data_IF_641269322085
#
_entry.id   IF_641269322085
#
_cell.length_a   1.000
_cell.length_b   1.000
_cell.length_c   1.000
_cell.angle_alpha   90.00
_cell.angle_beta   90.00
_cell.angle_gamma   90.00
#
_symmetry.space_group_name_H-M   'P 1'
#
loop_
_entity.id
_entity.type
_entity.pdbx_description
1 polymer ?
#
# COMPACT_ATOMS: atom_id res chain seq x y z
N UNK A 1 -71.10 10.70 -28.50
CA UNK A 1 -70.58 9.45 -28.94
C UNK A 1 -69.81 9.28 -27.48
N UNK A 2 -70.41 7.85 -27.44
CA UNK A 2 -69.62 7.21 -26.29
C UNK A 2 -68.18 6.75 -26.75
N UNK A 3 -66.88 7.09 -25.96
CA UNK A 3 -65.91 6.58 -26.33
C UNK A 3 -65.90 4.90 -25.62
N UNK A 4 -64.92 5.01 -26.49
CA UNK A 4 -65.22 3.18 -26.79
C UNK A 4 -63.40 2.65 -26.21
N UNK A 5 -64.23 2.82 -24.56
CA UNK A 5 -62.91 2.27 -23.34
C UNK A 5 -62.17 0.92 -23.91
N UNK A 6 -62.74 0.36 -24.33
CA UNK A 6 -62.61 -1.13 -24.89
C UNK A 6 -60.74 -1.34 -25.46
N UNK A 7 -60.96 -0.35 -26.24
CA UNK A 7 -59.45 -0.76 -27.21
C UNK A 7 -58.65 0.55 -26.28
N UNK A 8 -58.91 1.48 -25.74
CA UNK A 8 -57.80 1.87 -24.20
C UNK A 8 -57.41 0.76 -23.51
N UNK A 9 -58.23 -0.07 -22.77
CA UNK A 9 -57.92 -1.12 -22.11
C UNK A 9 -57.15 -2.19 -22.61
N UNK A 10 -57.31 -2.27 -24.11
CA UNK A 10 -56.38 -3.63 -24.65
C UNK A 10 -54.90 -3.00 -24.71
N UNK A 11 -55.22 -1.53 -25.13
CA UNK A 11 -53.52 -0.67 -25.61
C UNK A 11 -52.75 -0.96 -23.64
N UNK A 12 -53.87 -0.43 -22.64
CA UNK A 12 -52.73 -0.49 -21.43
C UNK A 12 -52.70 -2.06 -20.75
N UNK A 13 -52.94 -2.97 -21.22
CA UNK A 13 -52.33 -4.11 -20.94
C UNK A 13 -51.60 -4.81 -21.88
N UNK A 14 -51.76 -4.17 -23.10
CA UNK A 14 -50.11 -4.20 -24.00
C UNK A 14 -48.95 -3.84 -23.57
N UNK A 15 -49.11 -2.55 -22.78
CA UNK A 15 -48.11 -1.60 -22.09
C UNK A 15 -47.62 -2.28 -20.99
N UNK A 16 -48.32 -3.36 -20.37
CA UNK A 16 -48.11 -3.68 -18.79
C UNK A 16 -47.49 -5.06 -19.19
N UNK A 17 -48.10 -5.93 -20.50
CA UNK A 17 -47.10 -6.90 -21.15
C UNK A 17 -45.80 -7.03 -21.73
N UNK A 18 -46.01 -5.52 -22.34
CA UNK A 18 -44.13 -5.29 -22.28
C UNK A 18 -43.53 -5.06 -21.48
N UNK A 19 -43.94 -3.85 -20.60
CA UNK A 19 -43.13 -3.53 -19.59
C UNK A 19 -42.73 -5.17 -18.33
N UNK A 20 -43.72 -5.67 -18.47
CA UNK A 20 -43.14 -7.10 -17.76
C UNK A 20 -42.55 -7.90 -18.27
N UNK A 21 -42.62 -8.07 -19.77
CA UNK A 21 -41.59 -8.68 -20.81
C UNK A 21 -40.30 -8.04 -20.27
N UNK A 22 -40.12 -6.83 -20.46
CA UNK A 22 -38.73 -6.56 -20.20
C UNK A 22 -38.07 -6.40 -19.17
N UNK A 23 -38.82 -6.06 -17.96
CA UNK A 23 -38.18 -6.67 -16.52
C UNK A 23 -37.77 -7.62 -16.66
N UNK A 24 -38.74 -9.26 -17.21
CA UNK A 24 -38.44 -10.45 -17.01
C UNK A 24 -36.63 -10.51 -17.80
N UNK A 25 -36.32 -10.06 -19.17
CA UNK A 25 -35.70 -10.06 -19.63
C UNK A 25 -34.55 -9.52 -19.19
N UNK A 26 -34.71 -8.18 -18.52
CA UNK A 26 -33.50 -7.55 -17.70
C UNK A 26 -33.27 -7.98 -16.64
N UNK A 27 -34.06 -8.65 -15.84
CA UNK A 27 -33.66 -10.03 -14.36
C UNK A 27 -33.20 -10.82 -15.35
N UNK A 28 -33.51 -11.24 -16.03
CA UNK A 28 -32.58 -12.82 -16.72
C UNK A 28 -31.42 -12.43 -16.63
N UNK A 29 -31.01 -11.55 -17.76
CA UNK A 29 -29.43 -11.07 -18.21
C UNK A 29 -28.91 -10.37 -16.23
N UNK A 30 -29.85 -10.00 -15.81
CA UNK A 30 -28.99 -9.64 -14.61
C UNK A 30 -28.60 -10.55 -13.61
N UNK A 31 -29.72 -11.72 -13.43
CA UNK A 31 -29.33 -13.08 -13.11
C UNK A 31 -28.30 -13.98 -13.44
N UNK A 32 -28.46 -13.47 -15.05
CA UNK A 32 -27.06 -14.62 -15.13
C UNK A 32 -25.58 -14.26 -15.61
N UNK A 33 -25.51 -12.42 -15.45
CA UNK A 33 -23.90 -12.02 -15.19
C UNK A 33 -23.76 -11.64 -13.79
N UNK A 34 -24.60 -12.04 -12.87
CA UNK A 34 -24.08 -12.57 -11.44
C UNK A 34 -24.31 -14.05 -11.46
N UNK A 35 -22.86 -14.52 -11.50
CA UNK A 35 -22.51 -15.96 -11.34
C UNK A 35 -22.96 -15.64 -9.46
N UNK A 36 -23.79 -16.45 -9.18
CA UNK A 36 -23.87 -17.09 -7.57
C UNK A 36 -23.32 -17.94 -7.19
N UNK A 37 -21.78 -17.70 -6.72
CA UNK A 37 -21.44 -19.44 -6.19
C UNK A 37 -22.33 -19.72 -4.87
N UNK A 38 -22.86 -21.24 -5.08
CA UNK A 38 -23.61 -21.48 -3.86
C UNK A 38 -22.42 -21.86 -3.02
N UNK A 39 -21.64 -21.25 -2.23
CA UNK A 39 -20.63 -22.09 -1.34
C UNK A 39 -20.96 -22.38 -0.04
N UNK A 40 -20.32 -23.68 -0.62
CA UNK A 40 -20.24 -24.93 0.41
C UNK A 40 -19.19 -24.88 1.27
N UNK A 41 -20.30 -24.84 2.76
CA UNK A 41 -18.91 -24.66 3.59
C UNK A 41 -17.98 -26.16 3.59
N UNK A 42 -16.49 -25.95 3.65
CA UNK A 42 -15.39 -26.64 4.14
C UNK A 42 -15.09 -26.69 6.13
N UNK A 43 -15.15 -27.79 6.24
CA UNK A 43 -14.82 -28.15 7.32
C UNK A 43 -13.21 -27.55 8.32
N UNK A 44 -13.24 -26.58 8.77
CA UNK A 44 -12.17 -26.30 9.24
C UNK A 44 -11.59 -27.53 10.39
N UNK A 45 -10.80 -28.69 9.96
CA UNK A 45 -9.79 -29.50 10.62
C UNK A 45 -8.93 -28.59 11.84
N UNK A 46 -9.41 -28.29 12.98
CA UNK A 46 -8.37 -28.33 14.32
C UNK A 46 -7.20 -29.13 14.52
N UNK A 47 -6.30 -28.59 14.19
CA UNK A 47 -4.56 -29.33 14.67
C UNK A 47 -4.55 -28.77 15.63
N UNK A 48 -4.63 -29.36 17.15
CA UNK A 48 -3.70 -28.52 18.23
C UNK A 48 -2.37 -29.17 18.35
N UNK A 49 -1.21 -27.97 18.67
CA UNK A 49 -0.07 -28.62 18.96
C UNK A 49 -0.06 -28.08 20.58
N UNK A 50 0.49 -28.79 21.12
CA UNK A 50 1.08 -29.03 22.80
C UNK A 50 1.89 -27.73 22.91
N UNK A 51 2.14 -27.28 24.43
CA UNK A 51 2.94 -26.72 25.34
C UNK A 51 4.00 -27.34 25.48
N UNK A 52 5.23 -27.14 25.24
CA UNK A 52 6.27 -27.69 26.60
C UNK A 52 7.25 -26.42 26.64
N UNK A 53 7.72 -26.14 28.18
CA UNK A 53 7.74 -25.12 28.44
C UNK A 53 9.86 -25.17 28.97
N UNK A 54 10.01 -24.18 29.99
CA UNK A 54 11.22 -24.05 30.35
C UNK A 54 12.24 -23.34 29.53
N UNK A 55 12.95 -22.47 29.66
CA UNK A 55 13.56 -21.86 31.27
C UNK A 55 14.09 -20.37 31.49
N UNK A 56 13.85 -20.54 32.71
CA UNK A 56 14.57 -18.85 33.34
C UNK A 56 15.73 -18.74 33.82
N UNK A 57 16.84 -17.45 32.89
CA UNK A 57 17.78 -17.41 33.86
C UNK A 57 18.16 -16.14 33.77
N UNK A 58 17.69 -15.69 34.97
CA UNK A 58 18.34 -15.05 35.25
C UNK A 58 20.09 -14.14 35.58
N UNK A 59 20.61 -13.03 35.50
CA UNK A 59 22.01 -13.06 35.71
C UNK A 59 21.59 -11.75 36.07
N UNK A 60 21.98 -11.00 37.15
CA UNK A 60 22.71 -9.92 38.23
C UNK A 60 23.54 -9.18 37.00
N UNK A 61 23.15 -7.76 37.67
CA UNK A 61 24.10 -6.68 37.74
C UNK A 61 25.15 -6.55 37.67
N UNK A 62 26.46 -6.04 37.49
CA UNK A 62 27.24 -5.08 37.86
C UNK A 62 27.61 -3.72 37.41
N UNK A 63 27.63 -2.68 38.59
CA UNK A 63 27.75 -0.72 37.91
C UNK A 63 29.29 -1.00 38.23
N UNK A 64 29.62 0.22 37.31
CA UNK A 64 30.55 0.91 37.13
C UNK A 64 30.32 2.16 36.80
N UNK A 65 30.22 3.31 37.80
CA UNK A 65 30.22 5.04 37.78
C UNK A 65 31.98 5.15 37.80
N UNK A 66 32.52 6.05 36.97
CA UNK A 66 33.15 6.98 37.37
C UNK A 66 32.65 8.45 36.40
N UNK A 67 32.88 9.81 37.04
CA UNK A 67 32.41 10.59 36.98
C UNK A 67 33.56 11.58 37.47
N UNK A 68 34.43 12.38 37.20
CA UNK A 68 35.19 13.83 37.06
C UNK A 68 35.64 14.50 36.26
N UNK A 69 35.23 15.58 36.31
CA UNK A 69 35.62 17.36 35.47
C UNK A 69 36.82 17.71 35.51
N UNK A 70 36.97 18.43 34.36
CA UNK A 70 38.10 19.66 33.91
C UNK A 70 39.39 19.78 34.53
N UNK A 71 40.17 20.41 33.08
CA UNK A 71 41.18 21.33 33.60
C UNK A 71 40.92 21.83 32.25
N UNK A 72 41.51 23.28 32.36
CA UNK A 72 41.33 23.78 30.67
C UNK A 72 43.09 23.80 30.10
N UNK A 73 43.08 24.26 28.97
CA UNK A 73 44.32 24.24 28.29
C UNK A 73 44.50 24.49 27.02
N UNK A 74 44.13 26.06 26.67
CA UNK A 74 45.11 26.67 25.09
C UNK A 74 45.66 26.54 24.81
N UNK A 75 45.96 25.72 23.67
CA UNK A 75 47.18 26.18 23.16
C UNK A 75 47.03 25.36 21.18
N UNK A 76 46.80 25.96 19.83
CA UNK A 76 47.61 25.65 18.86
C UNK A 76 48.54 26.04 17.94
N UNK A 77 49.38 26.21 17.30
CA UNK A 77 49.28 25.11 15.93
C UNK A 77 51.07 24.79 16.03
N UNK A 78 51.02 23.48 15.82
CA UNK A 78 52.05 22.80 15.24
C UNK A 78 51.65 21.76 13.82
N UNK A 79 52.08 22.39 12.57
CA UNK A 79 52.55 21.29 11.62
C UNK A 79 53.25 20.48 11.30
N UNK A 80 52.75 19.30 10.93
CA UNK A 80 53.56 18.29 10.28
C UNK A 80 52.89 17.40 9.23
N UNK A 81 53.98 16.96 8.22
CA UNK A 81 53.63 16.63 7.03
C UNK A 81 52.84 15.90 6.48
N UNK A 82 52.07 15.47 5.46
CA UNK A 82 51.99 14.65 4.69
C UNK A 82 51.65 13.14 5.29
N UNK A 83 50.38 12.75 5.29
CA UNK A 83 49.17 11.59 5.45
C UNK A 83 48.21 11.65 3.85
N UNK A 84 49.26 11.11 2.67
CA UNK A 84 47.88 11.59 1.52
C UNK A 84 47.29 10.04 2.12
N UNK A 85 45.59 10.46 2.26
CA UNK A 85 44.61 9.41 2.63
C UNK A 85 44.32 8.90 1.18
N UNK A 86 44.72 7.57 0.74
CA UNK A 86 43.98 7.19 0.43
C UNK A 86 43.15 7.06 -0.14
N UNK A 87 42.15 7.71 -0.79
CA UNK A 87 40.67 8.02 -1.48
C UNK A 87 40.69 6.69 -2.30
N UNK A 88 40.07 5.91 -1.28
CA UNK A 88 40.08 4.58 -2.45
C UNK A 88 39.01 5.04 -3.16
N UNK A 89 38.74 4.58 -4.97
CA UNK A 89 37.66 4.72 -5.20
C UNK A 89 36.04 4.16 -4.80
N UNK A 90 35.37 4.22 -4.37
CA UNK A 90 33.59 4.09 -3.72
C UNK A 90 33.53 3.38 -4.62
N UNK A 91 33.70 1.77 -4.95
CA UNK A 91 32.86 1.27 -5.99
C UNK A 91 32.02 1.42 -6.26
N UNK A 92 31.52 1.87 -7.26
CA UNK A 92 29.58 2.03 -7.18
C UNK A 92 29.33 0.73 -7.17
N UNK A 93 28.36 0.71 -6.36
CA UNK A 93 27.09 -0.53 -6.56
C UNK A 93 26.57 -1.08 -7.54
N UNK A 94 26.82 -2.09 -8.01
CA UNK A 94 25.86 -2.45 -9.52
C UNK A 94 24.48 -2.22 -9.22
N UNK A 95 23.38 -1.66 -9.98
CA UNK A 95 21.93 -1.58 -10.01
C UNK A 95 21.41 -3.21 -9.78
N UNK A 96 20.16 -3.23 -9.13
CA UNK A 96 19.27 -3.76 -8.65
C UNK A 96 18.62 -5.00 -9.67
N UNK A 97 18.94 -6.17 -10.05
CA UNK A 97 17.97 -6.72 -10.77
C UNK A 97 16.35 -6.06 -11.07
N UNK A 98 15.73 -6.83 -12.64
CA UNK A 98 14.65 -6.12 -12.90
C UNK A 98 13.60 -6.64 -12.27
N UNK A 99 13.60 -7.80 -11.76
CA UNK A 99 13.13 -9.05 -10.91
C UNK A 99 14.02 -9.63 -9.64
N UNK A 100 13.39 -8.96 -8.24
CA UNK A 100 14.23 -9.66 -7.38
C UNK A 100 14.35 -10.34 -6.73
N UNK A 101 15.25 -11.41 -6.79
CA UNK A 101 15.99 -12.24 -6.55
C UNK A 101 15.29 -13.11 -5.06
N UNK A 102 14.73 -11.91 -4.38
CA UNK A 102 14.16 -12.23 -2.56
C UNK A 102 12.74 -12.56 -2.66
N UNK A 103 11.96 -12.48 -3.63
CA UNK A 103 10.52 -12.76 -4.04
C UNK A 103 10.39 -14.00 -3.43
N UNK A 104 8.76 -14.18 -2.27
CA UNK A 104 8.43 -15.35 -2.03
C UNK A 104 6.78 -16.18 -2.90
N UNK A 105 6.23 -15.14 -3.60
CA UNK A 105 5.50 -15.45 -4.16
C UNK A 105 4.18 -15.42 -3.49
N UNK A 106 2.60 -15.85 -3.36
CA UNK A 106 1.53 -16.05 -2.68
C UNK A 106 2.02 -16.13 -1.19
N UNK A 107 1.41 -15.16 -0.50
CA UNK A 107 1.06 -14.67 0.84
C UNK A 107 -0.17 -15.29 1.42
N UNK A 108 0.19 -15.92 2.86
CA UNK A 108 -0.88 -15.82 3.82
C UNK A 108 -1.55 -14.41 4.37
N UNK A 109 -2.58 -13.52 4.13
CA UNK A 109 -2.75 -12.43 5.07
C UNK A 109 -4.23 -12.54 5.54
N UNK A 110 -3.87 -12.36 6.65
CA UNK A 110 -5.26 -12.73 7.65
C UNK A 110 -5.02 -11.63 8.92
N UNK A 111 -6.29 -10.74 9.22
CA UNK A 111 -6.44 -9.91 10.02
C UNK A 111 -7.31 -9.85 11.76
N UNK A 112 -6.75 -11.24 11.95
CA UNK A 112 -7.60 -11.59 13.36
C UNK A 112 -6.67 -11.40 14.47
N UNK A 113 -5.09 -11.09 14.08
CA UNK A 113 -4.67 -11.02 15.29
C UNK A 113 -3.92 -9.30 15.36
N UNK A 114 -4.23 -8.66 16.15
CA UNK A 114 -3.86 -7.14 16.51
C UNK A 114 -2.20 -7.25 16.64
N UNK A 115 -1.91 -6.27 15.58
CA UNK A 115 -0.18 -5.37 15.98
C UNK A 115 -0.08 -4.47 16.18
N UNK A 116 1.20 -4.19 16.98
CA UNK A 116 1.44 -2.99 17.51
C UNK A 116 2.62 -2.52 16.53
N UNK A 117 3.05 -1.08 16.70
CA UNK A 117 4.19 -0.56 15.81
C UNK A 117 5.55 -0.91 15.87
N UNK A 118 5.68 -1.16 17.34
CA UNK A 118 6.51 -1.48 18.18
C UNK A 118 7.51 -3.04 17.46
N UNK A 119 6.56 -3.71 17.66
CA UNK A 119 6.50 -5.03 16.91
C UNK A 119 6.70 -4.76 14.86
N UNK A 120 6.16 -4.06 14.56
CA UNK A 120 6.14 -4.11 13.23
C UNK A 120 8.31 -3.03 13.05
N UNK A 121 8.53 -2.51 13.79
CA UNK A 121 9.66 -1.61 13.72
C UNK A 121 10.80 -2.65 14.15
N UNK A 122 10.57 -3.79 15.07
CA UNK A 122 11.44 -4.55 15.49
C UNK A 122 11.77 -5.51 14.55
N UNK A 123 10.59 -6.33 13.81
CA UNK A 123 11.15 -6.68 12.88
C UNK A 123 11.22 -6.51 11.56
N UNK A 124 11.77 -5.20 11.26
CA UNK A 124 11.81 -4.26 10.28
C UNK A 124 13.33 -2.96 10.39
N UNK A 125 14.05 -3.48 11.08
CA UNK A 125 15.43 -3.24 11.69
C UNK A 125 16.00 -1.90 10.44
N UNK A 126 16.09 -2.31 9.13
CA UNK A 126 16.30 -1.97 8.32
C UNK A 126 15.18 -0.95 7.73
N UNK A 127 14.31 -0.30 8.21
CA UNK A 127 13.43 0.65 8.19
C UNK A 127 13.78 1.67 8.70
N UNK A 128 14.23 2.95 8.30
CA UNK A 128 14.72 4.08 8.58
C UNK A 128 13.46 4.95 9.06
N UNK A 129 14.00 5.84 9.83
CA UNK A 129 12.86 6.95 10.56
C UNK A 129 12.21 7.46 9.20
N UNK A 130 11.15 7.80 9.48
CA UNK A 130 9.97 8.10 8.33
C UNK A 130 9.89 7.54 7.39
N UNK A 131 9.75 6.07 7.63
CA UNK A 131 9.36 4.65 7.54
C UNK A 131 10.45 4.52 5.71
N UNK A 132 11.57 5.35 5.66
CA UNK A 132 11.97 4.71 4.80
C UNK A 132 13.41 3.11 4.50
N UNK A 133 13.27 3.31 3.29
CA UNK A 133 14.22 2.20 2.70
C UNK A 133 14.79 1.96 1.81
N UNK A 134 16.41 1.88 1.57
CA UNK A 134 16.89 1.38 0.32
C UNK A 134 17.60 0.20 0.80
N UNK A 135 18.12 -0.93 -0.72
CA UNK A 135 18.61 -1.83 -0.96
C UNK A 135 20.11 -1.67 -0.78
N UNK A 136 20.79 -2.13 0.51
CA UNK A 136 22.11 -1.96 0.90
C UNK A 136 23.15 -2.55 -0.55
N UNK A 137 22.80 -3.34 -0.86
CA UNK A 137 23.91 -4.52 -1.92
C UNK A 137 23.78 -3.90 -3.34
N UNK A 138 22.86 -3.22 -3.63
CA UNK A 138 22.71 -3.01 -4.86
C UNK A 138 22.19 -1.76 -4.78
N UNK A 139 21.93 -0.73 -6.29
CA UNK A 139 21.04 0.82 -6.52
C UNK A 139 19.80 0.06 -6.86
N UNK A 140 18.84 0.37 -6.16
CA UNK A 140 17.26 0.46 -6.54
C UNK A 140 17.19 1.21 -8.06
N UNK A 141 16.54 0.62 -9.02
CA UNK A 141 16.07 0.85 -10.46
C UNK A 141 15.44 2.42 -9.85
N UNK A 142 14.11 1.99 -8.85
CA UNK A 142 13.49 3.52 -9.01
C UNK A 142 13.13 3.32 -7.50
N UNK A 143 12.62 4.95 -7.18
CA UNK A 143 12.71 5.64 -6.20
C UNK A 143 11.39 5.63 -5.48
N UNK A 144 10.49 5.02 -5.10
CA UNK A 144 8.99 5.03 -4.99
C UNK A 144 8.65 5.54 -3.62
N UNK A 145 7.63 6.80 -4.23
CA UNK A 145 6.99 7.52 -3.14
C UNK A 145 6.05 6.20 -2.80
N UNK A 146 5.18 6.03 -1.86
CA UNK A 146 4.18 5.34 -1.58
C UNK A 146 2.90 6.49 -0.89
N UNK A 147 1.93 6.53 -1.48
CA UNK A 147 1.07 8.09 -0.70
C UNK A 147 -0.57 6.76 -0.60
N UNK A 148 -0.63 7.11 0.87
CA UNK A 148 -1.32 6.77 1.46
C UNK A 148 -2.59 8.09 2.01
N UNK A 149 -3.81 8.23 1.23
CA UNK A 149 -4.64 9.06 2.05
C UNK A 149 -5.45 8.33 3.21
N UNK A 150 -5.32 8.84 4.31
CA UNK A 150 -5.66 8.55 5.55
C UNK A 150 -6.35 9.39 7.12
N UNK A 151 -7.24 8.93 7.27
CA UNK A 151 -7.97 9.66 8.30
C UNK A 151 -8.59 8.28 9.02
N UNK A 152 -8.54 8.62 10.34
CA UNK A 152 -8.95 7.74 11.97
C UNK A 152 -9.35 6.09 11.37
N UNK A 153 -8.12 5.88 11.09
CA UNK A 153 -7.99 4.44 10.17
C UNK A 153 -6.51 3.78 10.75
N UNK A 154 -6.09 4.05 12.15
CA UNK A 154 -5.28 3.43 12.62
C UNK A 154 -4.72 2.24 12.74
N UNK A 155 -5.95 1.06 13.00
CA UNK A 155 -5.86 -0.34 13.12
C UNK A 155 -5.51 -0.82 11.51
N UNK A 156 -6.34 -0.41 10.59
CA UNK A 156 -5.60 -0.68 9.28
C UNK A 156 -4.46 -0.68 8.66
N UNK A 157 -3.91 0.96 9.43
CA UNK A 157 -2.56 1.58 8.77
C UNK A 157 -1.42 0.22 9.49
N UNK A 158 -1.64 -0.44 10.84
CA UNK A 158 -1.17 -1.26 11.40
C UNK A 158 -0.65 -2.32 10.67
N UNK A 159 -1.97 -2.60 10.03
CA UNK A 159 -1.70 -3.90 9.34
C UNK A 159 -1.09 -4.01 7.65
N UNK A 160 -1.35 -2.54 7.52
CA UNK A 160 -0.84 -2.02 5.86
C UNK A 160 0.95 -2.04 6.30
N UNK A 161 1.32 -1.70 7.35
CA UNK A 161 2.46 -1.17 7.47
C UNK A 161 3.33 -2.50 7.69
N UNK A 162 2.60 -3.42 8.89
CA UNK A 162 2.81 -4.88 8.87
C UNK A 162 2.92 -6.24 7.60
N UNK A 163 2.06 -5.80 7.02
CA UNK A 163 2.48 -6.26 5.54
C UNK A 163 2.97 -6.15 4.58
N UNK A 164 3.24 -4.94 4.16
CA UNK A 164 4.15 -4.03 3.21
C UNK A 164 5.90 -3.86 3.62
N UNK A 165 6.08 -3.28 4.69
CA UNK A 165 7.27 -3.22 4.82
C UNK A 165 7.75 -4.69 4.64
N UNK A 166 7.81 -5.73 4.94
CA UNK A 166 8.90 -6.75 4.37
C UNK A 166 8.26 -6.73 2.85
N UNK A 167 7.13 -6.57 2.39
CA UNK A 167 7.12 -6.99 0.73
C UNK A 167 7.98 -5.79 0.31
N UNK A 168 8.01 -4.32 0.57
CA UNK A 168 8.94 -3.16 -0.31
C UNK A 168 10.13 -3.86 -0.58
N UNK A 169 10.56 -4.13 0.78
CA UNK A 169 11.84 -4.49 0.99
C UNK A 169 12.43 -5.69 -0.42
N UNK A 170 11.62 -6.68 0.61
CA UNK A 170 11.95 -7.81 -1.22
C UNK A 170 11.68 -7.51 -2.35
N UNK A 171 11.00 -6.46 -2.80
CA UNK A 171 10.77 -5.89 -3.94
C UNK A 171 11.92 -5.06 -4.41
N UNK A 172 13.08 -5.09 -3.52
CA UNK A 172 14.28 -4.35 -3.98
C UNK A 172 13.86 -2.85 -4.28
N UNK A 173 13.07 -1.86 -3.88
CA UNK A 173 12.93 -0.92 -4.12
C UNK A 173 13.50 0.21 -3.08
N UNK A 174 14.06 1.74 -3.08
CA UNK A 174 14.37 2.65 -2.59
C UNK A 174 13.04 3.42 -2.64
N UNK A 175 12.30 3.06 -1.20
CA UNK A 175 10.87 3.59 -1.09
C UNK A 175 10.49 4.36 0.00
N UNK A 176 10.04 5.33 0.25
CA UNK A 176 9.28 5.89 1.65
C UNK A 176 7.94 5.99 1.57
N UNK A 177 6.92 5.83 2.77
CA UNK A 177 5.80 5.87 2.80
C UNK A 177 4.94 7.05 3.37
N UNK A 178 4.12 7.41 2.70
CA UNK A 178 3.52 8.81 3.42
C UNK A 178 2.03 8.77 3.77
N UNK A 179 1.67 9.00 4.96
CA UNK A 179 0.45 8.40 5.14
C UNK A 179 -0.08 10.58 5.11
N UNK A 180 -0.93 10.66 4.70
CA UNK A 180 -1.14 12.05 4.23
C UNK A 180 -2.31 12.54 5.19
N UNK A 181 -2.68 12.26 6.43
CA UNK A 181 -3.99 12.90 7.45
C UNK A 181 -4.53 13.87 6.76
N UNK A 182 -6.03 13.70 6.78
CA UNK A 182 -6.65 15.00 6.79
C UNK A 182 -7.47 15.19 8.18
N UNK A 183 -7.33 16.37 8.32
CA UNK A 183 -7.50 16.77 9.97
C UNK A 183 -8.98 17.14 9.44
N UNK A 184 -9.56 17.10 10.58
CA UNK A 184 -11.37 17.87 11.14
C UNK A 184 -11.93 16.43 10.64
N UNK A 185 -13.20 17.26 10.86
CA UNK A 185 -14.16 15.64 10.30
C UNK A 185 -15.45 16.50 9.26
N UNK A 186 -14.67 17.42 7.94
CA UNK A 186 -15.62 17.44 7.24
C UNK A 186 -15.23 16.44 6.33
N UNK A 187 -16.36 16.09 5.21
CA UNK A 187 -15.87 15.29 4.05
C UNK A 187 -14.70 14.85 3.39
N UNK A 188 -14.51 13.32 3.62
CA UNK A 188 -13.00 12.87 2.92
C UNK A 188 -12.51 13.10 1.40
N UNK A 189 -11.56 13.58 1.47
CA UNK A 189 -11.33 13.82 -0.24
C UNK A 189 -10.11 13.52 -0.72
N UNK A 190 -10.13 12.25 -0.75
CA UNK A 190 -9.42 10.89 -1.15
C UNK A 190 -8.52 11.74 -2.03
N UNK A 191 -8.66 12.27 -3.65
CA UNK A 191 -8.07 12.28 -4.67
C UNK A 191 -6.95 14.05 -4.27
N UNK A 192 -7.94 14.19 -3.19
CA UNK A 192 -6.70 16.02 -2.94
C UNK A 192 -5.52 15.58 -2.44
N UNK A 193 -5.73 14.27 -1.19
CA UNK A 193 -4.67 13.97 0.03
C UNK A 193 -3.30 13.29 -1.22
N UNK A 194 -4.34 12.42 -2.13
CA UNK A 194 -3.24 12.27 -2.94
C UNK A 194 -2.16 12.78 -3.86
N UNK A 195 -2.98 14.23 -4.24
CA UNK A 195 -2.28 15.47 -4.74
C UNK A 195 -1.40 15.66 -3.68
N UNK A 196 -1.72 16.14 -2.32
CA UNK A 196 -0.85 16.57 -1.22
C UNK A 196 0.67 15.48 -1.45
N UNK A 197 0.33 14.08 -1.17
CA UNK A 197 1.37 13.49 -0.73
C UNK A 197 2.43 13.31 -2.03
N UNK A 198 1.80 13.61 -3.34
CA UNK A 198 2.72 13.84 -4.28
C UNK A 198 3.26 15.38 -3.90
N UNK A 199 3.03 16.04 -4.13
CA UNK A 199 3.70 17.08 -3.61
C UNK A 199 4.83 17.45 -2.37
N UNK A 200 4.29 16.79 -0.97
CA UNK A 200 5.15 16.82 -0.31
C UNK A 200 5.79 15.86 -0.37
N UNK A 201 6.13 14.71 -0.52
CA UNK A 201 7.11 13.77 -1.07
C UNK A 201 7.96 14.10 -1.89
N UNK A 202 8.13 14.80 -2.94
CA UNK A 202 9.29 15.57 -3.62
C UNK A 202 9.91 16.68 -3.04
N UNK A 203 9.44 17.24 -1.81
CA UNK A 203 10.37 17.79 -1.23
C UNK A 203 11.34 17.18 0.03
N UNK A 204 10.95 15.64 -0.35
CA UNK A 204 11.71 15.34 0.78
C UNK A 204 12.67 14.60 -0.01
N UNK A 205 12.28 14.01 -1.02
CA UNK A 205 13.39 13.19 -2.26
C UNK A 205 13.13 13.45 -3.62
N UNK A 206 13.36 13.41 -4.52
CA UNK A 206 13.73 13.27 -6.22
C UNK A 206 13.00 11.85 -6.44
N UNK A 207 11.70 11.46 -6.21
CA UNK A 207 11.19 10.41 -6.16
C UNK A 207 10.60 10.27 -8.09
N UNK A 208 10.77 9.52 -8.39
CA UNK A 208 10.30 9.07 -9.78
C UNK A 208 9.38 8.26 -9.69
N UNK A 209 8.70 7.54 -9.09
CA UNK A 209 7.80 6.58 -9.13
C UNK A 209 6.63 7.11 -7.72
N UNK A 210 5.29 7.15 -8.17
CA UNK A 210 4.00 7.25 -7.19
C UNK A 210 3.48 6.13 -7.24
N UNK A 211 3.32 5.54 -5.67
CA UNK A 211 1.93 4.73 -5.96
C UNK A 211 1.28 5.00 -5.07
N UNK A 212 -0.44 5.56 -5.46
CA UNK A 212 -1.13 5.81 -4.46
C UNK A 212 -2.14 4.33 -3.93
N UNK A 213 -2.51 4.22 -2.91
CA UNK A 213 -2.23 3.28 -1.74
C UNK A 213 -3.35 3.34 -0.85
N UNK A 214 -4.71 2.79 -0.76
CA UNK A 214 -5.68 2.57 -0.27
C UNK A 214 -5.51 1.90 1.24
N UNK A 215 -5.82 2.29 2.00
CA UNK A 215 -5.26 1.78 3.62
C UNK A 215 -5.28 0.45 4.10
N UNK A 216 -6.62 -0.11 3.44
CA UNK A 216 -7.10 -1.00 3.75
C UNK A 216 -6.82 -2.47 2.65
N UNK A 217 -5.78 -2.23 1.47
CA UNK A 217 -5.53 -2.75 0.59
C UNK A 217 -3.97 -3.37 0.84
N UNK A 218 -4.34 -4.76 1.05
CA UNK A 218 -2.74 -5.69 0.97
C UNK A 218 -2.83 -6.61 0.22
N UNK A 219 -1.11 -6.64 -0.70
CA UNK A 219 -1.40 -7.88 -1.75
C UNK A 219 -1.07 -9.11 -1.20
N UNK A 220 -1.59 -9.87 -1.86
CA UNK A 220 -1.89 -11.48 -1.60
C UNK A 220 -0.13 -12.27 -2.18
N UNK A 221 0.19 -11.46 -2.89
CA UNK A 221 1.21 -11.93 -3.37
C UNK A 221 2.69 -11.04 -4.15
N UNK A 222 3.74 -10.77 -3.62
CA UNK A 222 4.63 -9.90 -3.60
C UNK A 222 5.44 -9.68 -5.04
N UNK A 223 4.88 -10.86 -5.84
CA UNK A 223 5.50 -10.70 -7.29
C UNK A 223 5.02 -9.18 -8.28
N UNK A 224 3.79 -8.81 -7.23
CA UNK A 224 2.93 -7.66 -7.79
C UNK A 224 4.32 -6.33 -7.05
N UNK A 225 5.00 -6.00 -7.92
CA UNK A 225 5.69 -5.48 -7.78
C UNK A 225 5.31 -3.40 -7.90
N UNK A 226 5.61 -3.07 -6.54
CA UNK A 226 4.79 -1.54 -6.29
C UNK A 226 5.73 -0.62 -6.86
N UNK A 227 6.05 -0.39 -8.05
CA UNK A 227 6.83 -0.14 -8.81
C UNK A 227 5.70 0.65 -10.06
N UNK A 228 6.50 1.68 -10.91
CA UNK A 228 6.22 2.55 -11.73
C UNK A 228 6.42 1.52 -13.37
N UNK A 229 5.72 1.80 -14.58
CA UNK A 229 5.53 0.92 -15.57
C UNK A 229 5.93 1.88 -16.71
N UNK A 230 5.90 1.42 -17.95
CA UNK A 230 5.51 2.49 -19.33
C UNK A 230 4.26 3.13 -19.27
N UNK A 231 3.52 2.99 -18.85
CA UNK A 231 1.97 2.77 -18.86
C UNK A 231 1.84 2.99 -17.14
N UNK A 232 0.78 3.89 -16.97
CA UNK A 232 0.07 3.89 -15.77
C UNK A 232 -0.38 2.54 -15.23
N UNK A 233 -0.12 2.04 -14.33
CA UNK A 233 -0.50 1.25 -13.65
C UNK A 233 -1.41 0.29 -12.49
N UNK A 234 -2.44 -0.28 -12.50
CA UNK A 234 -3.22 -0.82 -11.67
C UNK A 234 -2.92 -1.79 -10.83
N UNK A 235 -2.53 -1.99 -9.47
CA UNK A 235 -2.28 -2.78 -8.70
C UNK A 235 -3.03 -3.54 -8.34
N UNK A 236 -4.09 -3.14 -7.69
CA UNK A 236 -5.41 -4.13 -7.18
C UNK A 236 -6.34 -4.49 -7.87
N UNK A 237 -5.51 -5.03 -9.26
CA UNK A 237 -6.67 -5.60 -10.38
C UNK A 237 -7.90 -6.91 -9.89
N UNK A 238 -7.49 -7.23 -8.87
CA UNK A 238 -8.49 -8.68 -8.03
C UNK A 238 -8.35 -8.61 -6.61
N UNK A 239 -9.20 -8.12 -6.35
CA UNK A 239 -9.71 -8.09 -4.97
C UNK A 239 -11.05 -8.89 -4.49
N UNK A 240 -10.41 -9.25 -3.55
CA UNK A 240 -11.84 -10.55 -2.63
C UNK A 240 -12.68 -9.54 -2.34
N UNK A 241 -13.16 -8.75 -2.15
CA UNK A 241 -14.48 -7.50 -2.04
C UNK A 241 -14.78 -7.70 -3.30
N UNK A 242 -14.40 -7.97 -4.47
CA UNK A 242 -15.36 -8.27 -5.76
C UNK A 242 -15.17 -9.56 -6.49
N UNK A 243 -14.45 -10.79 -5.11
CA UNK A 243 -14.82 -12.41 -5.88
C UNK A 243 -13.58 -12.52 -6.74
N UNK A 244 -12.24 -11.47 -6.51
CA UNK A 244 -10.95 -11.57 -7.55
C UNK A 244 -11.34 -11.17 -8.92
N UNK A 245 -12.49 -10.50 -8.97
CA UNK A 245 -12.64 -9.97 -10.27
C UNK A 245 -12.98 -8.61 -10.38
N UNK A 246 -12.12 -7.87 -11.63
CA UNK A 246 -12.23 -6.59 -11.74
C UNK A 246 -13.70 -6.56 -11.96
N UNK A 247 -14.03 -5.02 -11.46
CA UNK A 247 -15.89 -4.45 -11.69
C UNK A 247 -16.02 -4.43 -12.65
N UNK A 248 -15.10 -3.65 -13.88
CA UNK A 248 -15.03 -2.85 -14.75
C UNK A 248 -13.68 -2.98 -15.40
N UNK A 249 -13.61 -2.59 -17.22
CA UNK A 249 -12.22 -2.66 -17.80
C UNK A 249 -11.99 -1.18 -17.17
N UNK A 250 -12.52 -0.45 -17.18
CA UNK A 250 -12.04 1.01 -16.97
C UNK A 250 -11.51 1.41 -15.10
N UNK A 251 -11.83 0.40 -14.56
CA UNK A 251 -11.86 0.17 -12.80
C UNK A 251 -10.27 1.14 -12.70
N UNK A 252 -9.92 1.41 -12.37
CA UNK A 252 -8.40 2.14 -11.54
C UNK A 252 -8.13 2.46 -10.10
N UNK A 253 -9.48 2.01 -9.44
CA UNK A 253 -9.16 2.13 -7.75
C UNK A 253 -8.35 1.11 -6.99
N UNK A 254 -8.69 1.83 -5.73
CA UNK A 254 -7.95 0.59 -4.72
C UNK A 254 -6.21 1.40 -4.77
N UNK A 255 -4.93 0.03 -5.60
CA UNK A 255 -4.11 0.56 -5.80
C UNK A 255 -3.34 0.88 -6.99
N UNK A 256 -2.80 2.05 -7.28
CA UNK A 256 -1.96 2.45 -8.16
C UNK A 256 -0.91 3.09 -8.65
N UNK A 257 0.15 2.88 -9.95
CA UNK A 257 1.59 3.88 -9.91
C UNK A 257 1.43 4.63 -10.71
N UNK A 258 1.89 5.84 -11.23
CA UNK A 258 2.32 6.22 -12.20
C UNK A 258 4.18 7.28 -11.69
N UNK A 259 4.56 7.19 -13.07
CA UNK A 259 5.87 7.99 -12.99
C UNK A 259 5.52 9.39 -12.32
N UNK A 260 6.36 10.05 -12.61
CA UNK A 260 6.62 11.47 -12.27
C UNK A 260 6.05 12.53 -13.51
N UNK A 261 6.37 11.74 -14.66
CA UNK A 261 6.06 12.06 -16.00
C UNK A 261 4.09 12.26 -16.40
N UNK A 262 4.41 10.67 -16.01
CA UNK A 262 2.55 10.52 -16.27
C UNK A 262 1.78 10.91 -15.49
N UNK A 263 2.22 11.01 -14.16
CA UNK A 263 1.06 12.22 -12.98
C UNK A 263 1.17 13.49 -13.53
N UNK A 264 2.48 14.15 -14.19
CA UNK A 264 2.41 15.92 -14.33
C UNK A 264 1.55 15.93 -15.42
N UNK A 265 1.47 14.88 -16.38
CA UNK A 265 0.56 14.90 -18.22
C UNK A 265 -0.77 14.99 -18.19
N UNK A 266 -1.22 14.07 -17.04
CA UNK A 266 -2.68 14.55 -16.63
C UNK A 266 -3.25 15.74 -15.22
N UNK A 267 -1.90 16.99 -14.96
CA UNK A 267 -2.26 17.50 -14.16
C UNK A 267 -2.92 17.01 -12.58
N UNK A 268 -2.38 15.97 -12.53
CA UNK A 268 -2.53 15.10 -10.92
C UNK A 268 -4.19 14.58 -11.20
N UNK A 269 -4.56 14.58 -9.84
CA UNK A 269 -5.79 14.03 -9.63
C UNK A 269 -6.79 15.51 -9.39
N UNK A 270 -8.29 15.22 -10.03
CA UNK A 270 -9.09 16.57 -9.57
C UNK A 270 -9.51 16.48 -7.99
N UNK A 271 -9.48 17.57 -7.30
CA UNK A 271 -9.64 18.48 -6.09
C UNK A 271 -11.01 18.80 -5.78
N UNK A 272 -12.24 18.09 -6.64
CA UNK A 272 -13.75 18.96 -6.26
C UNK A 272 -14.36 17.45 -5.99
N UNK A 273 -13.87 16.42 -6.04
CA UNK A 273 -14.33 15.08 -5.67
C UNK A 273 -14.53 15.31 -4.18
N UNK A 274 -15.54 15.51 -3.39
CA UNK A 274 -15.67 15.63 -2.28
C UNK A 274 -16.66 14.01 -1.92
N UNK A 275 -16.07 12.96 -0.68
CA UNK A 275 -16.45 11.47 -0.83
C UNK A 275 -16.16 10.64 -0.84
N UNK A 276 -16.17 9.50 -0.67
CA UNK A 276 -15.28 8.48 -1.04
C UNK A 276 -15.47 7.40 -2.80
#
# INVERSE_FOLDING_TARGET
>A
MPADFSLLHRICKLVVLLCFFHIAVTVFFYVRSFDIPLAFPHKRQSHNTTQSGLDTHTVSTSRTEWNTQNEEGTAAPQSEPGQKSVIEPRKSLEKCPETSPLLVGPLWVEFNNPVSLEQIKDENPNVQLGGRFKPKDCEALQKVAIIIPFRKRDEHLKFWLYYLHPILQRQQLEYGVYVINQDGDETFNRAKLLNIGYQESLKDKDYNCFVFSDVDLIPMDDRNTYKCFSQPRHLSVSMDKFGFRLPYNQYFGGVSSMSKEQYLKINGFPNNYWGW
#
